data_IF_821903434179
#
_entry.id   IF_821903434179
#
_cell.length_a   1.000
_cell.length_b   1.000
_cell.length_c   1.000
_cell.angle_alpha   90.00
_cell.angle_beta   90.00
_cell.angle_gamma   90.00
#
_symmetry.space_group_name_H-M   'P 1'
#
loop_
_entity.id
_entity.type
_entity.pdbx_description
1 polymer ?
#
# COMPACT_ATOMS: atom_id res chain seq x y z
N UNK A 1 61.57 -37.55 1.89
CA UNK A 1 61.02 -37.46 2.82
C UNK A 1 61.15 -35.64 2.82
N UNK A 2 59.86 -35.21 2.43
CA UNK A 2 59.40 -33.73 2.43
C UNK A 2 57.92 -33.25 1.58
N UNK A 3 56.93 -33.67 1.86
CA UNK A 3 55.88 -33.65 1.48
C UNK A 3 54.54 -33.25 2.63
N UNK A 4 55.36 -32.63 3.82
CA UNK A 4 54.85 -32.17 4.39
C UNK A 4 54.18 -30.18 4.91
N UNK A 5 55.29 -30.14 4.48
CA UNK A 5 55.29 -28.58 4.50
C UNK A 5 54.65 -27.47 3.53
N UNK A 6 54.20 -28.24 2.00
CA UNK A 6 53.12 -27.49 1.13
C UNK A 6 51.52 -27.13 1.84
N UNK A 7 51.21 -28.45 2.74
CA UNK A 7 49.84 -28.10 3.17
C UNK A 7 49.17 -27.66 4.09
N UNK A 8 50.34 -27.10 5.14
CA UNK A 8 49.71 -25.97 6.36
C UNK A 8 49.70 -24.80 5.61
N UNK A 9 50.26 -23.94 5.12
CA UNK A 9 50.29 -22.51 4.42
C UNK A 9 48.99 -22.49 3.70
N UNK A 10 48.30 -23.44 3.07
CA UNK A 10 46.99 -23.24 2.05
C UNK A 10 45.72 -23.17 2.66
N UNK A 11 45.93 -24.11 4.04
CA UNK A 11 44.85 -24.51 4.71
C UNK A 11 44.81 -22.98 5.55
N UNK A 12 45.55 -22.17 6.13
CA UNK A 12 45.70 -20.84 7.23
C UNK A 12 45.31 -20.25 5.80
N UNK A 13 45.67 -19.90 4.74
CA UNK A 13 45.29 -19.36 3.80
C UNK A 13 43.99 -18.79 3.02
N UNK A 14 43.04 -20.45 2.98
CA UNK A 14 41.99 -20.64 2.52
C UNK A 14 41.12 -20.21 4.02
N UNK A 15 41.66 -20.47 5.58
CA UNK A 15 40.93 -20.15 6.30
C UNK A 15 40.71 -18.62 6.69
N UNK A 16 42.31 -17.68 6.30
CA UNK A 16 41.80 -16.58 6.07
C UNK A 16 40.96 -15.82 5.06
N UNK A 17 41.07 -16.49 4.00
CA UNK A 17 40.20 -15.86 2.62
C UNK A 17 38.35 -16.46 2.86
N UNK A 18 38.09 -16.87 3.68
CA UNK A 18 37.38 -17.68 4.14
C UNK A 18 36.46 -16.60 5.56
N UNK A 19 37.61 -16.38 6.23
CA UNK A 19 37.18 -15.10 7.08
C UNK A 19 36.58 -14.07 6.87
N UNK A 20 37.11 -13.20 5.51
CA UNK A 20 37.55 -11.64 5.16
C UNK A 20 36.32 -12.20 4.41
N UNK A 21 36.07 -13.06 3.45
CA UNK A 21 35.16 -13.21 2.26
C UNK A 21 33.56 -13.31 3.37
N UNK A 22 33.40 -13.79 4.69
CA UNK A 22 32.48 -14.06 5.23
C UNK A 22 32.12 -12.80 5.89
N UNK A 23 32.90 -12.12 6.11
CA UNK A 23 33.01 -10.85 6.73
C UNK A 23 32.37 -9.57 5.83
N UNK A 24 32.95 -9.84 4.15
CA UNK A 24 32.61 -8.90 3.62
C UNK A 24 31.06 -9.45 3.07
N UNK A 25 30.84 -10.32 3.08
CA UNK A 25 29.37 -10.67 2.61
C UNK A 25 28.49 -10.29 3.70
N UNK A 26 29.01 -10.54 4.81
CA UNK A 26 28.21 -10.03 6.28
C UNK A 26 27.72 -8.92 6.05
N UNK A 27 28.53 -7.33 6.02
CA UNK A 27 28.58 -6.30 5.71
C UNK A 27 27.58 -6.08 4.73
N UNK A 28 28.39 -6.54 3.52
CA UNK A 28 27.24 -6.18 2.51
C UNK A 28 25.59 -6.80 2.55
N UNK A 29 25.54 -8.13 3.67
CA UNK A 29 24.58 -8.17 3.60
C UNK A 29 23.51 -7.21 4.95
N UNK A 30 24.44 -6.78 5.88
CA UNK A 30 23.50 -5.59 6.73
C UNK A 30 23.56 -4.62 6.03
N UNK A 31 24.23 -3.85 4.99
CA UNK A 31 23.83 -2.86 4.11
C UNK A 31 22.81 -2.89 3.37
N UNK A 32 22.76 -3.92 2.70
CA UNK A 32 21.62 -4.14 2.11
C UNK A 32 20.09 -4.30 3.03
N UNK A 33 20.23 -4.75 4.00
CA UNK A 33 19.33 -5.09 5.10
C UNK A 33 18.60 -3.44 5.33
N UNK A 34 19.78 -3.00 5.94
CA UNK A 34 19.29 -1.32 6.11
C UNK A 34 19.07 -0.06 5.04
N UNK A 35 18.91 -0.99 3.62
CA UNK A 35 18.53 0.02 2.68
C UNK A 35 16.98 -0.25 2.81
N UNK A 36 17.23 -1.96 2.87
CA UNK A 36 15.58 -2.42 2.73
C UNK A 36 14.55 -1.51 3.21
N UNK A 37 15.02 -1.19 4.97
CA UNK A 37 14.28 -1.11 6.50
C UNK A 37 14.22 -0.07 5.88
N UNK A 38 14.78 1.15 5.15
CA UNK A 38 14.80 2.26 4.73
C UNK A 38 13.55 2.69 3.81
N UNK A 39 13.71 1.58 2.71
CA UNK A 39 12.51 1.70 1.72
C UNK A 39 11.35 1.50 2.21
N UNK A 40 11.11 0.20 3.36
CA UNK A 40 9.76 -0.11 3.77
C UNK A 40 9.17 0.99 4.90
N UNK A 41 10.33 1.83 5.67
CA UNK A 41 9.98 2.95 6.46
C UNK A 41 9.00 4.11 5.54
N UNK A 42 9.95 3.92 4.54
CA UNK A 42 9.28 5.22 3.50
C UNK A 42 8.16 5.07 3.22
N UNK A 43 7.84 3.55 2.37
CA UNK A 43 6.18 3.57 1.91
C UNK A 43 5.10 3.17 3.25
N UNK A 44 5.94 3.04 4.52
CA UNK A 44 4.94 3.35 5.45
C UNK A 44 4.40 4.68 5.73
N UNK A 45 4.98 5.55 5.79
CA UNK A 45 4.98 7.15 5.30
C UNK A 45 4.31 7.22 4.24
N UNK A 46 4.51 6.90 3.37
CA UNK A 46 2.99 7.12 2.38
C UNK A 46 1.91 6.70 2.25
N UNK A 47 2.16 5.64 2.47
CA UNK A 47 1.03 4.85 3.04
C UNK A 47 -0.28 5.79 4.34
N UNK A 48 0.74 6.09 5.38
CA UNK A 48 0.52 6.63 6.54
C UNK A 48 -0.97 7.98 6.13
N UNK A 49 0.04 8.44 5.20
CA UNK A 49 0.13 9.99 4.65
C UNK A 49 -1.33 9.77 3.61
N UNK A 50 -1.26 8.74 3.13
CA UNK A 50 -2.37 8.37 2.20
C UNK A 50 -3.76 8.31 2.79
N UNK A 51 -3.89 7.43 4.14
CA UNK A 51 -4.61 7.40 4.89
C UNK A 51 -5.29 8.72 5.88
N UNK A 52 -4.39 8.94 6.23
CA UNK A 52 -4.52 10.79 6.60
C UNK A 52 -5.10 11.58 5.93
N UNK A 53 -4.65 11.97 4.91
CA UNK A 53 -5.78 12.66 4.21
C UNK A 53 -6.86 12.20 3.13
N UNK A 54 -6.92 10.89 3.03
CA UNK A 54 -8.09 10.41 2.94
C UNK A 54 -9.35 10.46 4.11
N UNK A 55 -8.80 10.33 5.13
CA UNK A 55 -9.74 10.45 6.24
C UNK A 55 -10.18 12.29 6.44
N UNK A 56 -9.15 13.16 6.03
CA UNK A 56 -9.07 14.68 6.59
C UNK A 56 -10.36 15.28 5.55
N UNK A 57 -10.10 14.35 3.82
CA UNK A 57 -11.01 14.62 3.29
C UNK A 57 -12.72 14.35 2.83
N UNK A 58 -12.86 13.37 3.75
CA UNK A 58 -13.90 12.29 4.03
C UNK A 58 -14.45 13.47 5.02
N UNK A 59 -13.75 14.07 6.57
CA UNK A 59 -14.14 14.73 6.98
C UNK A 59 -14.22 16.40 6.94
N UNK A 60 -13.82 16.60 5.92
CA UNK A 60 -14.63 17.91 5.57
C UNK A 60 -15.08 18.14 4.30
N UNK A 61 -15.62 17.08 3.52
CA UNK A 61 -16.40 16.87 2.69
C UNK A 61 -18.21 16.56 3.74
N UNK A 62 -18.97 17.51 3.45
CA UNK A 62 -20.39 17.17 4.15
C UNK A 62 -20.69 15.74 3.73
N UNK A 63 -21.34 15.71 2.64
CA UNK A 63 -21.86 14.62 1.77
C UNK A 63 -21.01 13.48 2.25
N UNK A 64 -19.67 13.15 1.82
CA UNK A 64 -18.79 12.03 2.69
C UNK A 64 -18.82 11.79 3.67
N UNK A 65 -18.94 12.69 4.67
CA UNK A 65 -19.14 12.37 6.26
C UNK A 65 -20.16 11.83 6.35
N UNK A 66 -21.00 11.72 5.50
CA UNK A 66 -22.31 11.72 5.93
C UNK A 66 -22.99 10.12 5.52
N UNK A 67 -22.10 10.03 4.37
CA UNK A 67 -21.85 8.76 4.02
C UNK A 67 -20.87 7.79 5.10
N UNK A 68 -19.92 7.85 5.45
CA UNK A 68 -19.31 7.18 5.76
C UNK A 68 -19.70 7.00 7.44
N UNK A 69 -20.00 7.90 8.39
CA UNK A 69 -20.21 7.67 9.15
C UNK A 69 -21.67 8.24 10.12
N UNK A 70 -22.46 8.59 9.25
CA UNK A 70 -23.75 8.51 9.55
C UNK A 70 -24.69 7.51 8.69
N UNK A 71 -23.85 6.85 7.41
CA UNK A 71 -24.48 6.01 6.69
C UNK A 71 -25.81 6.09 5.60
N UNK A 72 -25.35 7.56 5.55
CA UNK A 72 -26.59 8.33 4.62
C UNK A 72 -26.15 8.28 3.31
N UNK A 73 -26.71 7.28 2.34
CA UNK A 73 -26.39 7.53 1.14
C UNK A 73 -26.79 8.77 0.38
N UNK A 74 -25.94 9.53 -0.30
CA UNK A 74 -26.33 10.38 -1.34
C UNK A 74 -26.36 9.85 -2.60
N UNK A 75 -27.32 9.93 -3.25
CA UNK A 75 -27.15 9.88 -5.10
C UNK A 75 -26.56 10.55 -5.84
N UNK A 76 -26.60 11.50 -5.36
CA UNK A 76 -25.50 12.72 -5.92
C UNK A 76 -23.85 13.20 -5.88
N UNK A 77 -23.77 11.83 -4.96
CA UNK A 77 -22.09 11.80 -4.74
C UNK A 77 -21.23 11.68 -5.84
N UNK A 78 -20.31 12.26 -6.51
CA UNK A 78 -19.34 11.60 -7.71
C UNK A 78 -18.95 10.49 -7.64
N UNK A 79 -18.98 9.74 -8.66
CA UNK A 79 -18.19 8.09 -8.22
C UNK A 79 -17.94 7.96 -9.71
N UNK A 80 -16.34 7.83 -9.95
CA UNK A 80 -15.79 7.96 -11.35
C UNK A 80 -16.51 6.47 -12.14
N UNK A 81 -16.77 6.90 -13.28
CA UNK A 81 -17.37 5.10 -13.98
C UNK A 81 -18.86 5.28 -13.76
N UNK A 82 -19.33 5.60 -12.63
CA UNK A 82 -21.03 5.46 -12.71
C UNK A 82 -21.51 7.37 -12.75
N UNK A 83 -21.22 8.21 -12.42
CA UNK A 83 -21.75 9.55 -12.80
C UNK A 83 -20.87 10.56 -12.65
N UNK A 84 -19.44 10.29 -12.91
CA UNK A 84 -18.06 10.90 -13.13
C UNK A 84 -17.33 10.40 -13.95
N UNK A 85 -16.35 10.84 -14.62
CA UNK A 85 -15.32 10.67 -15.37
C UNK A 85 -14.23 9.50 -14.97
N UNK A 86 -13.78 8.39 -14.92
CA UNK A 86 -12.64 7.67 -14.58
C UNK A 86 -11.23 8.35 -15.51
N UNK A 87 -10.39 8.67 -15.09
CA UNK A 87 -9.31 9.08 -15.67
C UNK A 87 -8.15 8.20 -14.96
N UNK A 88 -7.17 7.56 -15.52
CA UNK A 88 -6.07 6.98 -15.25
C UNK A 88 -4.55 7.98 -14.65
N UNK A 89 -4.52 7.28 -13.57
CA UNK A 89 -3.34 8.16 -12.48
C UNK A 89 -3.79 9.33 -11.41
N UNK A 90 -5.22 9.82 -11.43
CA UNK A 90 -5.94 10.87 -10.66
C UNK A 90 -6.11 9.75 -9.21
N UNK A 91 -6.21 10.61 -8.54
CA UNK A 91 -6.54 10.14 -7.22
C UNK A 91 -8.10 10.05 -6.38
N UNK A 92 -8.21 9.01 -6.20
CA UNK A 92 -9.87 9.22 -5.77
C UNK A 92 -9.59 8.27 -4.41
N UNK A 93 -10.96 8.56 -3.69
CA UNK A 93 -11.30 8.30 -2.67
C UNK A 93 -11.86 6.70 -2.20
N UNK A 94 -11.45 5.40 -1.59
CA UNK A 94 -12.22 4.55 -1.16
C UNK A 94 -12.53 4.55 -0.26
N UNK A 95 -13.95 4.49 -0.04
CA UNK A 95 -14.76 4.91 1.37
C UNK A 95 -15.70 3.37 1.02
N UNK A 96 -15.23 2.86 2.34
CA UNK A 96 -16.30 1.47 2.62
C UNK A 96 -17.20 1.77 3.54
N UNK A 97 -18.64 1.41 3.84
CA UNK A 97 -19.80 1.24 4.01
C UNK A 97 -19.61 0.58 5.36
N UNK A 98 -19.20 -0.67 4.86
CA UNK A 98 -19.32 -2.18 5.54
C UNK A 98 -18.25 -2.72 6.03
N UNK A 99 -18.03 -3.51 7.20
CA UNK A 99 -17.24 -4.13 7.41
C UNK A 99 -15.71 -4.92 6.44
N UNK A 100 -15.02 -5.04 6.48
CA UNK A 100 -13.85 -5.44 5.35
C UNK A 100 -12.51 -4.65 6.02
N UNK A 101 -11.58 -5.32 4.83
CA UNK A 101 -10.29 -4.68 4.90
C UNK A 101 -9.86 -3.49 4.23
N UNK A 102 -9.08 -2.40 4.52
CA UNK A 102 -8.26 -1.61 3.90
C UNK A 102 -7.92 -2.00 2.24
N UNK A 103 -7.26 -3.30 2.61
CA UNK A 103 -6.06 -3.63 1.30
C UNK A 103 -7.22 -5.04 1.12
N UNK A 104 -7.41 -5.68 0.11
CA UNK A 104 -7.47 -6.92 -0.24
C UNK A 104 -6.75 -8.42 0.39
N UNK A 105 -7.30 -9.08 0.84
CA UNK A 105 -6.03 -10.12 1.58
C UNK A 105 -5.51 -11.06 0.71
N UNK A 106 -6.03 -10.82 -0.68
CA UNK A 106 -5.12 -11.83 -1.50
C UNK A 106 -4.35 -10.71 -2.94
N UNK A 107 -4.01 -9.59 -2.27
CA UNK A 107 -2.76 -8.18 -2.77
C UNK A 107 -1.43 -8.51 -1.99
N UNK A 108 -0.86 -8.70 -2.91
CA UNK A 108 0.89 -8.94 -2.66
C UNK A 108 0.89 -7.18 -1.70
N UNK A 109 1.61 -7.35 -0.50
CA UNK A 109 1.84 -6.48 0.42
C UNK A 109 3.51 -6.18 0.58
N UNK A 110 4.03 -5.19 1.46
CA UNK A 110 5.55 -5.14 1.63
C UNK A 110 5.77 -5.60 2.80
N UNK A 111 7.10 -6.19 3.01
CA UNK A 111 7.46 -7.33 4.24
C UNK A 111 7.24 -6.26 5.68
N UNK A 112 5.89 -5.94 6.46
CA UNK A 112 6.23 -5.12 7.58
C UNK A 112 4.82 -5.39 7.56
N UNK A 113 4.72 -5.80 9.19
CA UNK A 113 3.63 -5.89 9.94
C UNK A 113 2.44 -4.39 10.28
N UNK A 114 2.44 -3.58 9.66
CA UNK A 114 1.86 -2.49 9.52
C UNK A 114 1.01 -2.89 7.90
N UNK A 115 1.76 -2.98 6.71
CA UNK A 115 0.77 -3.54 5.80
C UNK A 115 0.15 -4.62 6.43
N UNK A 116 0.65 -5.58 6.48
CA UNK A 116 -0.29 -6.69 6.99
C UNK A 116 -1.41 -6.60 7.89
N UNK A 117 -1.53 -5.50 8.57
CA UNK A 117 -2.42 -5.10 9.38
C UNK A 117 -3.82 -4.51 8.27
N UNK A 118 -3.57 -3.46 7.61
CA UNK A 118 -3.85 -3.20 6.59
C UNK A 118 -5.27 -4.32 5.82
N UNK A 119 -5.10 -5.70 5.61
CA UNK A 119 -5.28 -6.58 5.08
C UNK A 119 -6.09 -7.48 5.90
N UNK A 120 -5.99 -7.23 7.43
CA UNK A 120 -6.90 -7.80 8.28
C UNK A 120 -8.53 -7.24 8.42
N UNK A 121 -9.80 -8.27 8.08
CA UNK A 121 -10.79 -7.93 8.30
C UNK A 121 -11.10 -6.72 9.62
N UNK A 122 -11.98 -5.80 9.51
CA UNK A 122 -12.19 -5.54 10.84
C UNK A 122 -13.67 -5.43 10.56
N UNK A 123 -14.30 -5.48 12.09
CA UNK A 123 -15.84 -5.74 12.45
C UNK A 123 -16.24 -4.70 12.12
N UNK A 124 -15.93 -2.92 11.94
CA UNK A 124 -15.87 -2.33 11.36
C UNK A 124 -15.80 -1.15 9.99
N UNK A 125 -16.45 -0.67 9.56
CA UNK A 125 -16.22 -0.18 8.36
C UNK A 125 -14.74 0.30 8.11
N UNK A 126 -13.76 0.19 7.17
CA UNK A 126 -11.85 0.40 7.55
C UNK A 126 -11.93 1.83 7.38
N UNK A 127 -10.75 2.29 7.61
CA UNK A 127 -10.36 3.69 7.50
C UNK A 127 -10.29 4.04 5.80
N UNK A 128 -11.21 4.98 5.45
CA UNK A 128 -10.98 5.23 4.10
C UNK A 128 -9.40 5.63 3.22
N UNK A 129 -8.81 5.61 2.31
CA UNK A 129 -7.57 5.44 1.67
C UNK A 129 -7.93 5.69 0.58
N UNK A 130 -6.80 6.97 -0.24
CA UNK A 130 -6.07 7.64 -1.37
C UNK A 130 -5.93 6.59 -2.09
N UNK A 131 -6.92 6.44 -3.42
CA UNK A 131 -6.18 5.23 -4.24
C UNK A 131 -5.73 5.94 -5.41
N UNK A 132 -5.25 5.48 -6.82
CA UNK A 132 -4.70 5.97 -8.05
C UNK A 132 -5.45 5.59 -9.34
N UNK A 133 -6.26 5.78 -10.21
CA UNK A 133 -6.75 5.06 -10.99
C UNK A 133 -5.49 4.54 -11.69
N UNK A 134 -5.88 3.13 -12.17
CA UNK A 134 -4.48 2.23 -12.81
C UNK A 134 -6.08 1.60 -14.10
N UNK A 135 -7.08 1.00 -14.38
CA UNK A 135 -8.22 0.72 -15.20
C UNK A 135 -9.58 0.85 -14.78
N UNK A 136 -10.41 0.55 -15.67
CA UNK A 136 -11.95 0.18 -14.98
C UNK A 136 -12.10 -0.67 -15.76
N UNK A 137 -13.15 -1.69 -15.28
CA UNK A 137 -14.24 -2.56 -15.53
C UNK A 137 -15.43 -2.66 -15.76
N UNK A 138 -16.04 -1.76 -16.67
CA UNK A 138 -17.64 -0.98 -16.24
C UNK A 138 -18.69 -2.10 -15.76
N UNK A 139 -18.37 -3.05 -16.97
CA UNK A 139 -18.63 -4.77 -17.27
C UNK A 139 -19.20 -5.04 -16.04
N UNK A 140 -17.96 -5.36 -15.06
CA UNK A 140 -17.66 -6.19 -13.90
C UNK A 140 -18.43 -5.18 -12.46
N UNK A 141 -18.23 -3.90 -12.96
CA UNK A 141 -18.40 -2.68 -11.45
C UNK A 141 -16.73 -2.20 -11.40
N UNK A 142 -16.03 -2.47 -11.58
CA UNK A 142 -14.75 -2.63 -10.47
C UNK A 142 -13.82 -1.61 -11.27
N UNK A 143 -12.99 -0.78 -10.60
CA UNK A 143 -12.06 -0.59 -11.00
C UNK A 143 -10.67 -1.41 -10.41
N UNK A 144 -9.44 -1.08 -11.21
CA UNK A 144 -7.76 -1.53 -10.74
C UNK A 144 -7.59 0.13 -10.00
N UNK A 145 -6.80 -0.35 -8.93
CA UNK A 145 -6.18 0.72 -8.93
C UNK A 145 -4.98 0.58 -8.36
N UNK A 146 -3.98 1.80 -7.76
CA UNK A 146 -2.70 1.41 -7.30
C UNK A 146 -2.77 1.95 -5.83
N UNK A 147 -1.35 2.27 -4.74
CA UNK A 147 -1.82 3.03 -3.75
C UNK A 147 -0.38 2.73 -3.03
N UNK A 148 0.16 3.44 -2.23
CA UNK A 148 1.53 3.41 -1.53
C UNK A 148 1.41 2.09 -0.26
N UNK A 149 0.00 1.64 -0.36
CA UNK A 149 -0.58 0.92 1.17
C UNK A 149 -0.41 -0.53 0.22
N UNK A 150 -0.04 -0.44 -0.76
CA UNK A 150 0.28 -2.33 -1.74
C UNK A 150 1.60 -2.28 -2.71
N UNK A 151 1.81 -3.15 -2.72
CA UNK A 151 3.07 -3.75 -3.68
C UNK A 151 2.67 -3.54 -4.85
N UNK A 152 1.36 -3.75 -5.05
CA UNK A 152 1.13 -4.36 -6.25
C UNK A 152 -0.64 -3.46 -6.91
N UNK A 153 -1.09 -3.22 -7.91
CA UNK A 153 -2.43 -2.92 -8.00
C UNK A 153 -3.25 -3.84 -7.20
N UNK A 154 -4.56 -3.51 -6.68
CA UNK A 154 -5.49 -4.26 -6.45
C UNK A 154 -7.07 -3.64 -6.86
N UNK A 155 -7.92 -4.68 -7.16
CA UNK A 155 -9.26 -4.24 -7.27
C UNK A 155 -10.02 -4.00 -6.25
N UNK A 156 -10.93 -2.57 -6.72
CA UNK A 156 -12.09 -2.08 -5.80
C UNK A 156 -13.30 -2.16 -6.48
N UNK A 157 -14.58 -2.26 -5.89
CA UNK A 157 -15.85 -1.68 -6.54
C UNK A 157 -15.88 -0.44 -6.34
N UNK A 158 -16.65 0.00 -7.88
CA UNK A 158 -16.87 0.99 -8.01
C UNK A 158 -18.04 1.64 -6.99
N UNK A 159 -18.64 1.13 -6.42
CA UNK A 159 -19.83 1.44 -5.46
C UNK A 159 -19.00 2.01 -4.24
N UNK A 160 -17.66 1.62 -4.12
CA UNK A 160 -16.96 2.39 -3.02
C UNK A 160 -16.08 3.11 -3.42
N UNK A 161 -15.83 3.63 -4.64
CA UNK A 161 -14.79 4.52 -5.18
C UNK A 161 -15.48 6.09 -5.66
N UNK A 162 -14.83 6.97 -5.31
CA UNK A 162 -15.62 8.40 -5.47
C UNK A 162 -14.58 9.58 -5.28
N UNK A 163 -14.57 10.48 -6.01
CA UNK A 163 -13.83 11.59 -6.48
C UNK A 163 -13.63 12.28 -4.71
N UNK A 164 -12.30 12.78 -4.98
CA UNK A 164 -11.56 13.52 -3.76
C UNK A 164 -13.01 14.82 -2.77
N UNK A 165 -13.12 15.38 -4.40
CA UNK A 165 -13.98 16.81 -4.31
C UNK A 165 -15.66 16.32 -4.84
N UNK A 166 -16.21 16.65 -3.88
CA UNK A 166 -17.90 16.69 -4.20
C UNK A 166 -18.08 18.21 -4.30
N UNK A 167 -18.28 17.96 -5.67
CA UNK A 167 -19.31 19.66 -6.29
C UNK A 167 -20.34 19.38 -5.72
N UNK A 168 -21.39 18.77 -4.88
CA UNK A 168 -22.48 18.80 -4.20
C UNK A 168 -22.27 19.41 -2.70
N UNK A 169 -21.02 19.33 -2.46
CA UNK A 169 -20.52 20.58 -1.10
C UNK A 169 -21.27 21.83 -1.04
N UNK A 170 -20.65 22.21 -2.53
CA UNK A 170 -20.40 23.79 -2.75
C UNK A 170 -21.89 24.33 -2.86
N UNK A 171 -22.51 23.40 -3.18
CA UNK A 171 -23.92 23.77 -4.06
C UNK A 171 -24.93 24.47 -2.78
N UNK A 172 -24.69 24.56 -1.21
CA UNK A 172 -25.76 24.34 -0.36
C UNK A 172 -25.73 25.70 0.23
#
# INVERSE_FOLDING_TARGET
>A
MNSLYRLIPNKILLAILAGVVSIGSFQIWQYNQQKYNKFIAAKEKECEFDLDIADTNVKQSRSLRNLRYNQIANPGLEQPGINSEFEKGKAYLVISTKAGYIIPPNTSNYESTFFQSLSITSEHPPQPIIVRGVSINISKKQALVSSYCSSEPFVVPLENLYENFQPIDISN
#
